data_IF_589495531102
#
_entry.id   IF_589495531102
#
_cell.length_a   1.000
_cell.length_b   1.000
_cell.length_c   1.000
_cell.angle_alpha   90.00
_cell.angle_beta   90.00
_cell.angle_gamma   90.00
#
_symmetry.space_group_name_H-M   'P 1'
#
loop_
_entity.id
_entity.type
_entity.pdbx_description
1 polymer ?
#
# COMPACT_ATOMS: atom_id res chain seq x y z
N UNK A 1 10.66 -13.35 3.06
CA UNK A 1 10.40 -12.61 2.38
C UNK A 1 9.16 -12.12 2.65
N UNK A 2 8.90 -10.68 2.22
CA UNK A 2 7.80 -10.06 2.66
C UNK A 2 6.81 -10.46 1.06
N UNK A 3 5.30 -10.53 1.78
CA UNK A 3 4.84 -10.94 0.09
C UNK A 3 4.16 -9.81 -0.67
N UNK A 4 4.30 -9.85 -1.41
CA UNK A 4 3.82 -8.38 -2.51
C UNK A 4 2.51 -7.87 -2.30
N UNK A 5 2.12 -6.93 -1.71
CA UNK A 5 0.84 -6.44 -1.84
C UNK A 5 0.16 -6.40 -2.92
N UNK A 6 0.79 -7.25 -4.52
CA UNK A 6 0.09 -7.79 -5.53
C UNK A 6 -0.42 -8.69 -5.27
N UNK A 7 -0.22 -9.92 -3.91
CA UNK A 7 -0.26 -11.78 -3.81
C UNK A 7 -1.76 -10.71 -3.04
N UNK A 8 -1.60 -9.59 -1.96
CA UNK A 8 -3.19 -9.66 -1.24
C UNK A 8 -4.27 -8.85 -2.78
N UNK A 9 -3.72 -8.20 -3.82
CA UNK A 9 -5.29 -7.97 -4.62
C UNK A 9 -5.59 -8.91 -4.75
N UNK A 10 -5.17 -10.35 -5.20
CA UNK A 10 -5.76 -11.48 -5.59
C UNK A 10 -7.00 -11.84 -4.79
N UNK A 11 -6.77 -11.07 -3.62
CA UNK A 11 -8.40 -11.62 -2.85
C UNK A 11 -9.08 -9.85 -2.79
N UNK A 12 -9.06 -8.85 -3.48
CA UNK A 12 -9.42 -7.91 -3.31
C UNK A 12 -10.11 -7.44 -5.15
N UNK A 13 -10.57 -8.66 -5.61
CA UNK A 13 -11.76 -9.13 -7.02
C UNK A 13 -10.82 -8.35 -8.04
N UNK A 14 -9.83 -9.25 -8.85
CA UNK A 14 -9.69 -9.00 -10.14
C UNK A 14 -8.40 -9.24 -10.09
N UNK A 15 -7.82 -9.58 -12.08
CA UNK A 15 -6.88 -9.55 -12.41
C UNK A 15 -6.53 -8.05 -12.31
N UNK A 16 -4.90 -7.77 -11.68
CA UNK A 16 -4.37 -6.60 -12.01
C UNK A 16 -4.13 -5.79 -13.68
N UNK A 17 -4.05 -4.86 -13.94
CA UNK A 17 -3.86 -4.28 -15.01
C UNK A 17 -2.09 -4.48 -15.73
N UNK A 18 -1.75 -3.94 -16.39
CA UNK A 18 0.01 -4.19 -16.52
C UNK A 18 0.50 -3.05 -15.63
N UNK A 19 -0.15 -1.99 -15.61
CA UNK A 19 0.75 -0.92 -14.68
C UNK A 19 0.43 -0.95 -13.27
N UNK A 20 -0.37 -1.55 -12.90
CA UNK A 20 -0.74 -2.21 -11.10
C UNK A 20 0.73 -3.20 -11.21
N UNK A 21 0.38 -4.17 -12.37
CA UNK A 21 1.46 -5.44 -12.40
C UNK A 21 2.59 -4.65 -11.96
N UNK A 22 2.96 -4.19 -12.94
CA UNK A 22 4.71 -3.33 -13.01
C UNK A 22 5.05 -2.56 -11.95
N UNK A 23 3.84 -2.02 -10.91
CA UNK A 23 3.95 -1.02 -9.91
C UNK A 23 4.28 -2.02 -8.19
N UNK A 24 3.38 -3.17 -8.95
CA UNK A 24 3.64 -4.11 -7.58
C UNK A 24 5.40 -4.99 -7.64
N UNK A 25 5.43 -5.23 -8.69
CA UNK A 25 6.77 -5.77 -9.00
C UNK A 25 7.93 -4.67 -8.79
N UNK A 26 7.40 -3.48 -8.61
CA UNK A 26 8.72 -2.44 -8.21
C UNK A 26 8.68 -2.50 -6.96
N UNK A 27 7.52 -2.50 -6.33
CA UNK A 27 7.68 -2.43 -4.84
C UNK A 27 8.31 -3.48 -4.51
N UNK A 28 8.05 -4.72 -5.02
CA UNK A 28 8.94 -6.33 -4.23
C UNK A 28 10.27 -6.17 -4.29
N UNK A 29 10.34 -5.61 -5.27
CA UNK A 29 12.42 -5.75 -5.81
C UNK A 29 13.03 -4.88 -5.27
N UNK A 30 12.55 -3.46 -4.52
CA UNK A 30 12.49 -2.56 -3.64
C UNK A 30 12.51 -3.30 -2.18
N UNK A 31 11.93 -3.49 -1.58
CA UNK A 31 11.05 -4.34 -0.46
C UNK A 31 12.27 -5.37 -0.40
N UNK A 32 12.64 -6.46 -1.30
CA UNK A 32 13.69 -7.46 -1.12
C UNK A 32 14.91 -6.91 -0.46
N UNK A 33 15.25 -6.03 -1.11
CA UNK A 33 16.41 -5.22 -1.48
C UNK A 33 16.71 -4.35 0.22
N UNK A 34 15.93 -3.93 0.49
CA UNK A 34 15.52 -3.32 1.57
C UNK A 34 15.25 -3.87 2.58
N UNK A 35 15.39 -5.66 2.96
CA UNK A 35 15.34 -6.35 3.41
C UNK A 35 13.72 -6.06 4.32
N UNK A 36 13.19 -7.15 4.96
CA UNK A 36 12.06 -6.95 5.77
C UNK A 36 12.31 -6.99 7.33
N UNK A 37 11.30 -6.96 8.28
CA UNK A 37 11.46 -5.97 9.72
C UNK A 37 11.42 -7.87 10.23
N UNK A 38 12.46 -7.98 10.66
CA UNK A 38 12.38 -9.50 10.85
C UNK A 38 11.74 -9.44 12.49
N UNK A 39 11.55 -8.43 13.62
CA UNK A 39 10.57 -8.42 14.51
C UNK A 39 9.67 -7.40 14.75
N UNK A 40 8.28 -8.51 15.10
CA UNK A 40 6.99 -8.30 14.48
C UNK A 40 6.86 -6.62 15.67
N UNK A 41 7.62 -6.60 16.55
CA UNK A 41 7.53 -5.36 17.42
C UNK A 41 7.59 -3.69 16.49
N UNK A 42 9.08 -4.32 16.57
CA UNK A 42 9.76 -3.17 15.84
C UNK A 42 8.94 -3.05 14.35
N UNK A 43 7.76 -4.15 13.19
CA UNK A 43 6.73 -3.92 12.88
C UNK A 43 5.66 -2.93 13.20
N UNK A 44 5.47 -3.73 14.28
CA UNK A 44 4.41 -3.07 14.94
C UNK A 44 4.27 -1.63 15.68
N UNK A 45 5.42 -0.91 15.72
CA UNK A 45 5.85 0.18 16.01
C UNK A 45 5.60 1.19 14.84
N UNK A 46 4.94 0.49 13.75
CA UNK A 46 4.56 1.11 12.65
C UNK A 46 3.00 1.85 12.77
N UNK A 47 2.28 0.96 13.58
CA UNK A 47 1.13 2.14 13.97
C UNK A 47 1.34 2.55 15.19
N UNK A 48 0.16 3.67 15.37
CA UNK A 48 -0.12 4.69 16.74
C UNK A 48 -0.94 3.76 17.68
N UNK A 49 -0.95 4.58 18.71
CA UNK A 49 -1.88 3.95 19.77
C UNK A 49 -3.38 3.35 19.66
N UNK A 50 -3.91 3.65 17.98
CA UNK A 50 -5.30 3.23 17.99
C UNK A 50 -5.05 2.13 17.04
N UNK A 51 -3.83 1.64 16.46
CA UNK A 51 -3.64 0.83 15.30
C UNK A 51 -3.67 1.12 14.03
N UNK A 52 -3.76 2.60 13.66
CA UNK A 52 -3.52 3.41 12.58
C UNK A 52 -2.22 3.20 12.25
N UNK A 53 -1.71 3.52 10.87
CA UNK A 53 -0.78 3.80 10.42
C UNK A 53 0.32 5.03 10.77
N UNK A 54 1.50 5.02 11.41
CA UNK A 54 2.02 6.28 12.01
C UNK A 54 1.45 7.94 10.72
N UNK A 55 1.51 8.56 11.58
CA UNK A 55 1.01 9.85 10.90
C UNK A 55 2.39 10.68 10.18
N UNK A 56 3.47 9.63 10.57
CA UNK A 56 4.90 10.56 9.91
C UNK A 56 5.04 9.58 8.63
N UNK A 57 4.59 8.11 8.41
CA UNK A 57 4.77 7.85 7.36
C UNK A 57 3.75 7.53 6.13
N UNK A 58 2.55 8.46 6.65
CA UNK A 58 1.08 8.86 5.93
C UNK A 58 1.81 9.92 5.25
N UNK A 59 2.30 11.37 5.86
CA UNK A 59 2.72 12.00 5.70
C UNK A 59 3.91 12.13 4.32
N UNK A 60 4.79 11.88 4.90
CA UNK A 60 6.11 11.05 3.76
C UNK A 60 5.26 10.66 2.57
N UNK A 61 4.63 9.91 2.27
CA UNK A 61 3.49 9.43 1.36
C UNK A 61 3.22 10.57 0.49
N UNK A 62 2.24 11.11 1.53
CA UNK A 62 1.27 12.20 0.73
C UNK A 62 2.44 13.83 0.32
N UNK A 63 3.40 14.42 0.95
CA UNK A 63 4.55 15.16 0.47
C UNK A 63 5.58 14.57 -0.36
N UNK A 64 5.21 13.42 -0.70
CA UNK A 64 6.17 12.70 -1.94
C UNK A 64 4.99 13.07 -3.18
N UNK A 65 4.30 12.54 -3.12
CA UNK A 65 2.85 12.75 -4.08
C UNK A 65 2.89 14.07 -4.45
N UNK A 66 2.32 14.62 -3.61
CA UNK A 66 2.75 16.39 -3.49
C UNK A 66 3.45 17.02 -4.51
N UNK A 67 4.59 16.42 -4.20
CA UNK A 67 5.66 17.08 -5.17
C UNK A 67 6.17 16.19 -6.69
N UNK A 68 5.85 14.90 -6.62
CA UNK A 68 6.07 14.37 -8.12
C UNK A 68 4.88 14.39 -8.45
N UNK A 69 3.40 14.46 -8.42
CA UNK A 69 2.49 14.35 -9.19
C UNK A 69 1.55 15.95 -9.25
N UNK A 70 1.90 16.29 -7.77
CA UNK A 70 0.76 17.87 -7.66
C UNK A 70 -0.39 17.28 -7.14
N UNK A 71 -0.69 17.96 -5.49
CA UNK A 71 -1.57 17.67 -4.22
C UNK A 71 -3.05 17.88 -4.56
N UNK A 72 -3.47 18.32 -5.62
CA UNK A 72 -5.00 18.93 -6.04
C UNK A 72 -5.39 17.79 -7.23
N UNK A 73 -4.27 16.59 -7.85
CA UNK A 73 -4.94 16.10 -9.21
C UNK A 73 -5.71 14.83 -8.40
N UNK A 74 -6.84 14.92 -9.36
CA UNK A 74 -7.75 13.56 -8.65
C UNK A 74 -7.38 12.58 -8.01
N UNK A 75 -6.19 11.84 -8.96
CA UNK A 75 -5.34 10.18 -8.65
C UNK A 75 -4.83 10.30 -7.05
N UNK A 76 -4.46 12.02 -6.95
CA UNK A 76 -3.34 12.16 -5.43
C UNK A 76 -4.43 11.72 -4.45
N UNK A 77 -6.03 12.79 -4.85
CA UNK A 77 -6.58 12.75 -3.50
C UNK A 77 -7.52 11.53 -3.27
N UNK A 78 -7.84 10.67 -4.54
CA UNK A 78 -7.90 8.78 -4.30
C UNK A 78 -7.33 8.60 -4.01
N UNK A 79 -5.94 8.43 -4.28
CA UNK A 79 -4.64 7.64 -3.25
C UNK A 79 -4.53 7.93 -1.80
N UNK A 80 -4.62 9.12 -1.53
CA UNK A 80 -5.13 9.46 -0.02
C UNK A 80 -6.10 8.63 1.01
N UNK A 81 -6.98 8.86 0.05
CA UNK A 81 -8.39 8.10 0.62
C UNK A 81 -8.34 6.48 0.52
N UNK A 82 -7.15 6.05 -0.44
CA UNK A 82 -6.96 4.35 -0.15
C UNK A 82 -5.88 4.52 0.48
N UNK A 83 -5.21 4.88 0.57
CA UNK A 83 -3.64 4.41 1.12
C UNK A 83 -4.24 3.63 2.57
N UNK A 84 -4.60 3.89 3.61
CA UNK A 84 -4.69 2.98 5.20
C UNK A 84 -4.70 1.69 4.73
N UNK A 85 -5.85 1.18 3.91
CA UNK A 85 -5.16 -0.85 4.29
C UNK A 85 -4.16 -1.00 3.45
N UNK A 86 -3.47 -0.13 2.10
CA UNK A 86 -2.46 -0.68 1.55
C UNK A 86 -1.09 -0.63 2.74
N UNK A 87 -1.40 0.55 3.33
CA UNK A 87 -0.04 0.67 4.58
C UNK A 87 -0.30 -0.35 5.61
N UNK A 88 -1.13 -0.52 6.02
CA UNK A 88 -1.70 -1.56 6.98
C UNK A 88 -1.02 -3.05 6.72
N UNK A 89 -1.67 -3.59 5.55
CA UNK A 89 -0.73 -4.40 4.86
C UNK A 89 0.71 -4.59 4.63
N UNK A 90 1.29 -3.41 4.29
CA UNK A 90 2.99 -3.52 4.13
C UNK A 90 3.28 -3.59 5.70
N UNK A 91 2.65 -3.16 6.53
CA UNK A 91 3.10 -3.58 7.79
C UNK A 91 2.87 -4.80 8.46
N UNK A 92 1.58 -5.24 8.40
CA UNK A 92 1.39 -6.79 8.98
C UNK A 92 2.35 -7.28 7.75
N UNK A 93 2.69 -7.50 6.73
CA UNK A 93 3.72 -8.24 5.78
C UNK A 93 5.07 -7.83 6.23
N UNK A 94 5.48 -6.61 7.14
CA UNK A 94 6.53 -6.17 7.51
C UNK A 94 7.38 -6.13 6.65
N UNK A 95 7.07 -5.19 5.67
CA UNK A 95 8.21 -4.04 5.15
C UNK A 95 8.66 -3.39 5.78
N UNK A 96 9.99 -2.70 5.47
CA UNK A 96 10.74 -2.15 6.15
C UNK A 96 10.33 -0.35 5.63
N UNK A 97 9.71 0.15 6.31
CA UNK A 97 8.91 1.40 6.31
C UNK A 97 9.90 2.69 6.85
N UNK A 98 10.80 2.09 7.98
CA UNK A 98 11.92 3.10 7.79
C UNK A 98 12.95 3.08 6.86
N UNK A 99 12.87 2.64 5.64
CA UNK A 99 13.91 2.55 4.18
C UNK A 99 12.86 3.69 3.11
N UNK A 100 13.23 4.99 3.52
CA UNK A 100 12.57 6.00 2.19
C UNK A 100 11.92 5.28 0.66
N UNK A 101 12.96 4.32 0.10
CA UNK A 101 12.51 3.33 -1.03
C UNK A 101 11.57 2.97 -0.64
N UNK A 102 11.55 2.62 0.12
CA UNK A 102 10.06 1.20 0.35
C UNK A 102 8.97 1.63 0.36
N UNK A 103 8.40 3.61 1.12
CA UNK A 103 8.07 3.91 1.53
C UNK A 103 7.46 4.77 0.02
N UNK A 104 8.24 5.11 -0.84
CA UNK A 104 7.84 5.76 -2.22
C UNK A 104 7.47 5.10 -3.01
N UNK A 105 8.12 3.46 -3.13
CA UNK A 105 7.68 2.52 -4.03
C UNK A 105 6.34 1.92 -3.80
N UNK A 106 6.01 1.99 -2.39
CA UNK A 106 4.78 1.66 -1.86
C UNK A 106 3.84 2.86 -2.03
N UNK A 107 3.86 4.18 -1.81
CA UNK A 107 3.27 5.32 -2.52
C UNK A 107 2.62 4.79 -4.21
N UNK A 108 3.92 5.10 -4.57
CA UNK A 108 3.39 4.73 -6.65
C UNK A 108 2.64 3.18 -6.97
N UNK A 109 2.66 2.49 -5.75
CA UNK A 109 1.80 1.27 -6.17
C UNK A 109 0.31 1.37 -5.55
N UNK A 110 -0.03 2.65 -4.69
CA UNK A 110 -1.13 2.72 -3.97
C UNK A 110 -1.72 4.31 -5.21
N UNK A 111 -1.28 4.88 -5.98
CA UNK A 111 -1.45 5.56 -6.86
C UNK A 111 -1.68 4.61 -8.31
N UNK A 112 -1.05 3.60 -8.55
CA UNK A 112 -1.19 2.72 -9.53
C UNK A 112 -2.72 2.04 -8.96
N UNK A 113 -2.90 1.59 -8.31
CA UNK A 113 -4.24 1.44 -7.68
C UNK A 113 -5.57 1.56 -8.32
N UNK A 114 -5.60 3.46 -7.79
CA UNK A 114 -6.34 4.25 -8.43
C UNK A 114 -6.60 5.12 -9.53
N UNK A 115 -5.21 4.57 -10.33
CA UNK A 115 -5.35 4.92 -11.88
C UNK A 115 -5.21 4.05 -12.54
N UNK A 116 -4.72 2.48 -12.41
CA UNK A 116 -4.23 1.62 -13.53
C UNK A 116 -5.50 0.56 -13.08
N UNK A 117 -6.11 0.20 -12.17
CA UNK A 117 -6.60 -0.65 -11.31
C UNK A 117 -7.22 -1.56 -12.17
N UNK A 118 -7.72 -2.29 -11.84
CA UNK A 118 -7.95 -3.93 -12.73
C UNK A 118 -8.20 -3.63 -13.86
N UNK A 119 -8.64 -4.87 -14.50
CA UNK A 119 -8.93 -5.08 -15.66
C UNK A 119 -10.66 -5.35 -15.88
N UNK A 120 -11.00 -4.74 -16.31
CA UNK A 120 -12.80 -4.62 -16.32
C UNK A 120 -13.51 -3.75 -15.28
N UNK A 121 -12.38 -2.82 -14.43
CA UNK A 121 -12.78 -2.32 -13.28
C UNK A 121 -12.52 -0.78 -13.71
N UNK A 122 -13.66 0.39 -13.44
CA UNK A 122 -13.67 1.29 -13.43
C UNK A 122 -12.67 2.13 -12.24
N UNK A 123 -11.40 2.85 -12.37
CA UNK A 123 -10.88 3.02 -11.99
C UNK A 123 -11.05 4.79 -10.76
N UNK A 124 -12.31 5.40 -11.19
CA UNK A 124 -13.16 5.94 -10.91
C UNK A 124 -13.41 5.87 -10.05
N UNK A 125 -13.72 5.73 -8.65
CA UNK A 125 -13.98 5.58 -7.16
C UNK A 125 -14.23 4.24 -7.36
N UNK A 126 -13.81 3.74 -7.26
CA UNK A 126 -13.49 2.01 -6.31
C UNK A 126 -14.00 2.18 -5.00
N UNK A 127 -15.38 2.74 -4.50
CA UNK A 127 -15.73 2.81 -2.82
C UNK A 127 -15.41 1.45 -2.77
N UNK A 128 -14.20 1.87 -1.34
CA UNK A 128 -13.72 0.76 -0.62
C UNK A 128 -14.79 0.47 0.59
N UNK A 129 -16.51 0.42 -0.10
CA UNK A 129 -17.15 0.11 1.22
C UNK A 129 -17.74 -0.77 1.40
N UNK A 130 -16.92 -2.49 0.75
CA UNK A 130 -17.44 -3.46 1.17
C UNK A 130 -16.27 -4.59 1.18
N UNK A 131 -15.08 -3.69 2.13
CA UNK A 131 -14.41 -5.03 2.72
C UNK A 131 -14.62 -5.65 3.60
N UNK A 132 -15.09 -6.75 3.29
CA UNK A 132 -16.05 -7.31 4.34
C UNK A 132 -15.13 -8.79 4.83
N UNK A 133 -14.20 -9.13 4.06
CA UNK A 133 -13.27 -10.39 4.43
C UNK A 133 -11.96 -10.05 5.35
N UNK A 134 -12.22 -10.68 6.67
CA UNK A 134 -10.73 -10.49 7.05
C UNK A 134 -9.88 -10.91 6.55
N UNK A 135 -8.92 -10.28 6.94
CA UNK A 135 -7.53 -10.15 6.00
C UNK A 135 -6.95 -11.57 6.34
N UNK A 136 -6.64 -11.79 5.12
CA UNK A 136 -5.78 -13.08 5.16
C UNK A 136 -4.63 -13.28 5.62
N UNK A 137 -4.40 -13.06 6.82
CA UNK A 137 -3.12 -12.93 7.29
C UNK A 137 -3.40 -13.13 9.14
N UNK A 138 -3.57 -14.48 9.38
CA UNK A 138 -4.01 -14.70 10.77
C UNK A 138 -4.89 -14.09 11.45
N UNK A 139 -5.35 -14.61 12.40
CA UNK A 139 -6.56 -14.34 13.51
C UNK A 139 -5.13 -14.02 15.04
N UNK A 140 -5.79 -12.66 14.66
CA UNK A 140 -5.22 -12.59 15.92
C UNK A 140 -6.00 -13.64 17.26
N UNK A 141 -5.51 -14.24 17.60
CA UNK A 141 -5.94 -15.16 18.66
C UNK A 141 -5.25 -16.38 18.41
#
# INVERSE_FOLDING_TARGET
>A
MPTPLRNLLEGYEGKPTMGLQHAGDSLLKVAVVAGRVDDIEVAKSYFDEDGKPLTTIVKSIHDYWGKTHGSLKGPVQNGKNALEPWLTGAIIERYNLSNDKVVRSLADFVLSVVTDGFVGKDTTGTQMGNFTEKWRGGGFG
#
